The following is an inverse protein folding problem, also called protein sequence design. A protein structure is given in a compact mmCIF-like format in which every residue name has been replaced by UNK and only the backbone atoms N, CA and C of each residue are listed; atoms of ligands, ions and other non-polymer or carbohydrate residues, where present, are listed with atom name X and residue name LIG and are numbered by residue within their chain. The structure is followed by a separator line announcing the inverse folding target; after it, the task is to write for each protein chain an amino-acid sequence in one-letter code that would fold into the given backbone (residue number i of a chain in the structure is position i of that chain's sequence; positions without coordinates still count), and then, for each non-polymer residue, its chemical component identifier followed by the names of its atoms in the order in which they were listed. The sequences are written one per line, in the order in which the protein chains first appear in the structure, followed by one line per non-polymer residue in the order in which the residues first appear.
data_IF_495831416450
#
_entry.id   IF_495831416450
#
_cell.length_a   1.000
_cell.length_b   1.000
_cell.length_c   1.000
_cell.angle_alpha   90.00
_cell.angle_beta   90.00
_cell.angle_gamma   90.00
#
_symmetry.space_group_name_H-M   'P 1'
#
loop_
_entity.id
_entity.type
_entity.pdbx_description
1 polymer ?
#
# COMPACT_ATOMS: atom_id res chain seq x y z
N UNK A 1 6.57 -5.12 -12.46
CA UNK A 1 5.98 -5.61 -13.93
C UNK A 1 5.82 -4.01 -14.55
N UNK A 2 4.49 -3.58 -13.20
CA UNK A 2 3.66 -2.47 -13.84
C UNK A 2 4.34 -1.20 -13.45
N UNK A 3 5.81 -0.76 -12.72
CA UNK A 3 6.38 0.02 -12.90
C UNK A 3 7.27 -0.39 -14.08
N UNK A 4 7.40 -0.52 -14.69
CA UNK A 4 7.64 0.09 -15.98
C UNK A 4 6.77 0.49 -17.24
N UNK A 5 5.90 0.32 -16.90
CA UNK A 5 4.98 1.13 -17.88
C UNK A 5 4.64 2.50 -17.36
N UNK A 6 5.16 3.11 -16.40
CA UNK A 6 5.21 3.92 -15.51
C UNK A 6 6.24 5.41 -16.96
N UNK A 7 5.85 5.23 -18.12
CA UNK A 7 6.68 6.27 -19.50
C UNK A 7 5.46 7.72 -19.51
N UNK A 8 6.03 8.11 -19.64
CA UNK A 8 5.17 9.76 -20.28
C UNK A 8 4.69 9.63 -20.93
N UNK A 9 3.69 10.50 -21.66
CA UNK A 9 2.82 10.67 -22.42
C UNK A 9 3.70 11.92 -23.41
N UNK A 10 3.16 11.43 -24.63
CA UNK A 10 3.25 12.38 -25.98
C UNK A 10 2.27 12.36 -27.04
N UNK A 11 1.46 13.31 -26.89
CA UNK A 11 0.02 13.47 -27.92
C UNK A 11 -0.33 14.91 -28.31
N UNK A 12 -0.68 15.13 -29.11
CA UNK A 12 -1.48 15.95 -29.88
C UNK A 12 -2.72 16.77 -28.71
N UNK A 13 -2.89 17.81 -29.08
CA UNK A 13 -3.87 18.91 -28.10
C UNK A 13 -5.46 18.24 -28.77
N UNK A 14 -6.35 18.30 -27.63
CA UNK A 14 -7.70 17.96 -28.66
C UNK A 14 -8.07 19.27 -29.43
N UNK A 15 -7.49 19.94 -29.42
CA UNK A 15 -8.04 21.72 -30.84
C UNK A 15 -6.47 21.37 -32.13
N UNK A 16 -5.52 20.55 -31.51
CA UNK A 16 -4.51 19.75 -32.54
C UNK A 16 -3.27 20.61 -32.94
N UNK A 17 -2.86 21.71 -32.49
CA UNK A 17 -2.61 23.18 -32.44
C UNK A 17 -1.17 22.74 -31.65
N UNK A 18 -1.14 21.95 -30.73
CA UNK A 18 -0.27 21.74 -29.38
C UNK A 18 0.10 20.66 -29.45
N UNK A 19 1.21 20.22 -29.25
CA UNK A 19 1.55 18.86 -28.16
C UNK A 19 1.99 18.99 -26.94
N UNK A 20 1.24 17.99 -26.43
CA UNK A 20 1.44 17.94 -24.78
C UNK A 20 2.63 16.71 -24.54
N UNK A 21 3.41 16.99 -23.77
CA UNK A 21 4.54 16.24 -23.40
C UNK A 21 4.28 16.03 -21.98
N UNK A 22 4.17 14.80 -21.07
CA UNK A 22 3.81 14.51 -20.01
C UNK A 22 5.15 13.53 -19.47
N UNK A 23 5.83 14.14 -18.25
CA UNK A 23 6.78 13.64 -17.87
C UNK A 23 7.10 13.36 -16.16
N UNK A 24 7.26 12.31 -15.98
CA UNK A 24 7.14 11.62 -14.45
C UNK A 24 8.50 12.43 -13.81
N UNK A 25 8.28 12.63 -12.35
CA UNK A 25 9.87 13.04 -11.58
C UNK A 25 9.70 12.29 -10.04
N UNK A 26 10.52 12.21 -9.62
CA UNK A 26 10.12 11.94 -8.49
C UNK A 26 9.53 12.89 -7.29
N UNK A 27 8.51 12.34 -6.58
CA UNK A 27 7.95 13.27 -5.40
C UNK A 27 8.68 13.94 -4.61
N UNK A 28 9.94 13.11 -4.10
CA UNK A 28 10.94 13.53 -2.95
C UNK A 28 10.91 12.22 -1.62
N UNK A 29 11.69 12.38 -0.71
CA UNK A 29 11.01 11.27 0.40
C UNK A 29 9.78 10.66 0.67
N UNK A 30 9.63 9.92 0.39
CA UNK A 30 8.46 8.67 0.80
C UNK A 30 8.56 7.94 1.93
N UNK A 31 7.31 8.44 3.17
CA UNK A 31 7.18 7.47 4.31
C UNK A 31 6.42 6.39 3.90
N UNK A 32 6.73 5.09 3.96
CA UNK A 32 6.18 3.90 3.94
C UNK A 32 5.77 3.62 4.86
N UNK A 33 4.27 2.92 5.81
CA UNK A 33 4.05 2.14 6.76
C UNK A 33 3.57 0.82 6.35
N UNK A 34 4.00 -0.19 6.40
CA UNK A 34 3.14 -1.22 6.47
C UNK A 34 2.55 -1.93 7.72
N UNK A 35 1.66 -3.21 7.46
CA UNK A 35 1.47 -4.19 8.43
C UNK A 35 1.88 -5.57 8.44
N UNK A 36 1.60 -5.99 9.37
CA UNK A 36 2.11 -7.64 9.82
C UNK A 36 1.46 -8.44 8.85
N UNK A 37 0.15 -8.41 8.33
CA UNK A 37 -0.39 -9.45 7.48
C UNK A 37 -0.03 -10.28 6.65
N UNK A 38 1.10 -9.30 5.59
CA UNK A 38 1.92 -9.84 4.67
C UNK A 38 3.26 -9.17 4.66
N UNK A 39 3.47 -9.71 5.37
CA UNK A 39 5.00 -8.75 5.41
C UNK A 39 6.22 -7.95 4.83
N UNK A 40 5.58 -9.30 3.60
CA UNK A 40 7.08 -8.92 2.21
C UNK A 40 6.29 -8.20 1.08
N UNK A 41 5.26 -8.50 1.07
CA UNK A 41 4.43 -7.90 0.33
C UNK A 41 3.56 -6.53 0.16
N UNK A 42 3.36 -6.38 1.30
CA UNK A 42 3.33 -5.13 1.71
C UNK A 42 4.31 -4.35 1.27
N UNK A 43 5.92 -4.78 2.24
CA UNK A 43 6.41 -3.63 1.50
C UNK A 43 7.15 -3.23 0.20
N UNK A 44 7.28 -5.02 -0.63
CA UNK A 44 7.81 -4.41 -1.86
C UNK A 44 6.60 -3.97 -3.07
N UNK A 45 5.72 -3.96 -2.64
CA UNK A 45 4.30 -3.05 -3.46
C UNK A 45 4.62 -1.59 -3.80
N UNK A 46 5.45 -1.27 -2.24
CA UNK A 46 5.47 -0.19 -1.90
C UNK A 46 6.71 0.42 -2.33
N UNK A 47 7.59 -0.01 -2.11
CA UNK A 47 8.94 -0.13 -2.40
C UNK A 47 9.37 -0.35 -4.23
N UNK A 48 8.39 -1.19 -4.45
CA UNK A 48 8.94 -1.10 -6.21
C UNK A 48 8.30 0.30 -7.21
N UNK A 49 7.34 1.24 -6.99
CA UNK A 49 6.70 1.68 -7.90
C UNK A 49 7.58 3.02 -6.71
N UNK A 50 8.38 2.74 -5.85
CA UNK A 50 8.94 4.27 -5.28
C UNK A 50 10.24 4.29 -5.88
N UNK A 51 10.64 3.07 -6.16
CA UNK A 51 12.53 2.69 -6.56
C UNK A 51 12.10 3.26 -7.97
N UNK A 52 10.76 2.86 -9.21
CA UNK A 52 10.99 2.96 -10.60
C UNK A 52 10.28 4.58 -10.79
N UNK A 53 9.99 5.56 -9.36
CA UNK A 53 9.58 6.54 -9.51
C UNK A 53 11.19 7.67 -9.53
N UNK A 54 12.20 7.04 -8.84
CA UNK A 54 13.44 7.65 -8.41
C UNK A 54 13.34 8.24 -6.86
N UNK A 55 12.05 7.78 -6.09
CA UNK A 55 11.85 8.35 -4.98
C UNK A 55 13.03 7.62 -3.85
N UNK A 56 13.08 8.26 -2.84
CA UNK A 56 14.01 8.07 -1.59
C UNK A 56 13.17 7.42 -0.11
N UNK A 57 13.28 6.77 0.22
CA UNK A 57 12.26 5.69 1.45
C UNK A 57 12.91 6.01 2.36
N UNK A 58 11.87 5.80 3.23
CA UNK A 58 11.47 5.58 4.29
C UNK A 58 10.66 4.49 5.12
N UNK A 59 11.15 3.05 5.08
CA UNK A 59 10.35 2.16 5.29
C UNK A 59 10.18 1.46 7.02
N UNK A 60 8.42 1.83 7.52
CA UNK A 60 8.30 1.27 8.56
C UNK A 60 7.49 0.17 8.50
N UNK A 61 7.80 -1.22 8.73
CA UNK A 61 7.62 -2.44 8.45
C UNK A 61 6.60 -2.30 10.51
N UNK A 62 5.77 -3.25 10.41
CA UNK A 62 5.14 -3.59 11.55
C UNK A 62 5.78 -4.21 12.65
N UNK A 63 5.53 -3.55 13.98
CA UNK A 63 6.45 -4.44 15.44
C UNK A 63 6.93 -6.01 15.20
N UNK A 64 5.53 -6.48 14.65
CA UNK A 64 5.28 -7.83 14.80
C UNK A 64 6.00 -8.65 14.10
N UNK A 65 6.31 -7.94 12.86
CA UNK A 65 6.56 -8.72 11.46
C UNK A 65 8.45 -8.36 11.12
N UNK A 66 9.33 -7.59 11.66
CA UNK A 66 10.24 -6.41 11.29
C UNK A 66 11.31 -7.82 10.33
N UNK A 67 11.32 -8.65 10.95
CA UNK A 67 12.48 -9.76 10.03
C UNK A 67 12.54 -9.47 8.82
N UNK A 68 11.01 -10.04 8.21
CA UNK A 68 11.30 -9.54 6.36
C UNK A 68 11.24 -9.07 5.73
N UNK A 69 11.31 -7.29 6.55
CA UNK A 69 11.16 -6.03 5.93
C UNK A 69 12.41 -6.07 5.82
N UNK A 70 13.43 -6.51 7.59
CA UNK A 70 14.75 -6.29 7.18
C UNK A 70 15.49 -7.27 6.15
N UNK A 71 15.50 -8.38 5.78
CA UNK A 71 15.95 -9.27 4.40
C UNK A 71 15.46 -8.66 3.33
N UNK A 72 14.41 -8.19 3.05
CA UNK A 72 13.86 -7.32 1.95
C UNK A 72 15.10 -6.37 1.21
N UNK A 73 15.51 -5.49 2.87
CA UNK A 73 16.56 -4.45 2.60
C UNK A 73 17.89 -4.71 2.21
N UNK A 74 17.87 -5.83 2.78
CA UNK A 74 19.32 -6.36 2.36
C UNK A 74 19.38 -7.60 0.70
N UNK A 75 18.35 -7.63 1.22
CA UNK A 75 18.14 -8.52 -0.72
C UNK A 75 18.67 -7.67 -1.91
N UNK A 76 18.09 -6.08 -1.60
CA UNK A 76 17.83 -4.75 -2.63
C UNK A 76 19.30 -3.98 -2.26
N UNK A 77 19.69 -4.79 -1.10
CA UNK A 77 21.00 -3.85 -1.22
C UNK A 77 22.17 -4.77 -1.87
N UNK A 78 21.96 -5.91 -1.54
CA UNK A 78 23.20 -6.59 -2.65
C UNK A 78 22.41 -6.96 -3.94
N UNK A 79 21.49 -6.31 -4.81
CA UNK A 79 21.33 -6.40 -5.78
C UNK A 79 21.66 -5.57 -6.51
N UNK A 80 21.79 -4.29 -5.76
CA UNK A 80 22.75 -2.49 -6.09
C UNK A 80 21.72 -1.69 -6.19
N UNK A 81 20.84 -1.58 -5.16
CA UNK A 81 19.89 -0.50 -4.88
C UNK A 81 20.83 0.71 -4.04
N UNK A 82 21.29 1.99 -4.62
CA UNK A 82 21.87 2.53 -3.91
C UNK A 82 21.94 2.67 -2.16
N UNK A 83 22.80 3.38 -1.26
CA UNK A 83 22.81 3.33 -0.37
C UNK A 83 21.92 4.57 0.30
N UNK A 84 21.30 4.93 1.22
CA UNK A 84 20.31 5.62 1.26
C UNK A 84 19.01 5.90 0.66
N UNK A 85 18.67 5.00 -0.46
CA UNK A 85 17.69 5.14 -1.30
C UNK A 85 16.42 4.39 -0.08
N UNK A 86 16.43 3.40 0.32
CA UNK A 86 15.68 2.68 1.12
C UNK A 86 16.09 2.24 2.53
N UNK A 87 15.40 3.44 3.64
CA UNK A 87 16.01 3.18 4.85
C UNK A 87 15.02 2.67 6.13
N UNK A 88 15.57 1.82 6.80
CA UNK A 88 14.44 1.06 7.76
C UNK A 88 14.66 1.80 9.04
N UNK A 89 12.88 1.98 9.72
CA UNK A 89 12.67 2.34 10.80
C UNK A 89 12.25 1.55 11.95
N UNK A 90 12.63 1.07 13.03
CA UNK A 90 11.73 0.06 14.25
C UNK A 90 11.85 1.33 15.35
N UNK A 91 11.25 2.30 15.66
CA UNK A 91 11.04 3.05 16.08
C UNK A 91 10.04 2.36 17.95
N UNK A 92 11.05 2.73 18.74
CA UNK A 92 9.77 2.07 19.99
C UNK A 92 8.71 2.78 20.37
N UNK A 93 8.75 3.96 20.27
CA UNK A 93 7.58 4.90 20.57
C UNK A 93 6.73 5.36 18.92
N UNK A 94 6.35 4.39 17.97
CA UNK A 94 5.82 4.75 17.12
C UNK A 94 4.54 5.88 16.38
N UNK A 95 4.26 6.53 16.94
CA UNK A 95 3.27 7.51 16.99
C UNK A 95 4.37 8.66 17.07
N UNK A 96 4.98 9.08 17.80
CA UNK A 96 6.01 10.16 18.54
C UNK A 96 6.77 10.12 17.09
N UNK A 97 7.76 9.24 16.56
CA UNK A 97 8.31 9.13 15.24
C UNK A 97 8.02 9.49 14.25
N UNK A 98 6.82 8.59 13.69
CA UNK A 98 6.04 9.03 12.69
C UNK A 98 5.61 10.68 12.38
N UNK A 99 4.93 10.65 13.85
CA UNK A 99 4.54 12.68 13.58
C UNK A 99 5.78 13.54 13.27
N UNK A 100 6.92 13.30 13.70
CA UNK A 100 8.15 14.33 13.55
C UNK A 100 8.67 13.89 12.22
N UNK A 101 8.61 12.92 11.21
CA UNK A 101 8.87 12.31 9.90
C UNK A 101 7.41 13.13 9.73
N UNK A 102 6.23 13.26 9.84
CA UNK A 102 5.58 13.77 8.87
C UNK A 102 5.49 15.23 8.92
N UNK A 103 6.23 15.90 9.97
CA UNK A 103 6.31 17.09 10.35
C UNK A 103 7.48 17.81 9.69
N UNK A 104 8.48 17.01 8.84
CA UNK A 104 9.54 17.34 8.09
C UNK A 104 9.19 17.72 6.63
N UNK A 105 9.63 18.85 6.53
CA UNK A 105 9.21 19.28 5.04
C UNK A 105 10.17 18.87 4.13
N UNK A 106 10.91 17.57 4.46
CA UNK A 106 11.41 16.71 2.99
C UNK A 106 10.56 15.58 3.09
N UNK A 107 9.66 15.50 3.73
CA UNK A 107 8.90 13.82 3.50
C UNK A 107 7.72 14.86 2.60
N UNK A 108 7.56 13.87 1.48
CA UNK A 108 6.38 14.43 0.47
C UNK A 108 5.56 13.34 0.45
N UNK A 109 5.87 12.53 0.58
CA UNK A 109 4.52 10.87 0.49
C UNK A 109 4.66 10.17 1.49
N UNK A 110 3.33 9.84 1.81
CA UNK A 110 3.20 8.68 2.55
C UNK A 110 1.84 7.82 2.32
N UNK A 111 2.67 6.86 2.41
CA UNK A 111 1.77 5.24 1.73
C UNK A 111 1.62 4.76 2.81
N UNK A 112 0.73 4.13 3.57
CA UNK A 112 0.25 3.36 4.68
C UNK A 112 -1.10 2.29 4.31
N UNK A 113 -0.60 1.43 5.24
CA UNK A 113 -1.46 -0.04 4.78
C UNK A 113 -1.67 -0.26 5.97
N UNK A 114 -3.13 -0.23 6.78
CA UNK A 114 -3.36 -0.81 8.14
C UNK A 114 -4.52 -0.45 8.29
N UNK A 115 -5.23 0.11 9.68
CA UNK A 115 -6.23 -0.07 10.13
C UNK A 115 -6.91 1.47 9.74
N UNK A 116 -8.21 1.99 9.60
CA UNK A 116 -8.73 2.73 9.51
C UNK A 116 -8.91 4.16 10.31
N UNK A 117 -8.81 3.51 11.81
CA UNK A 117 -8.25 4.92 12.28
C UNK A 117 -7.26 5.52 12.38
N UNK A 118 -6.21 4.55 12.68
CA UNK A 118 -4.77 4.91 12.30
C UNK A 118 -4.29 5.93 11.31
N UNK A 119 -5.19 5.22 9.88
CA UNK A 119 -4.83 5.91 8.93
C UNK A 119 -6.14 7.42 8.61
N UNK A 120 -6.78 7.54 9.83
CA UNK A 120 -7.65 9.08 9.77
C UNK A 120 -6.64 9.52 10.36
N UNK A 121 -6.18 9.08 10.98
CA UNK A 121 -4.96 10.13 12.35
C UNK A 121 -3.83 10.66 11.69
N UNK A 122 -3.40 9.40 10.87
CA UNK A 122 -2.35 9.77 10.03
C UNK A 122 -2.10 11.08 8.81
N UNK A 123 -3.36 10.99 8.18
CA UNK A 123 -3.86 12.23 7.46
C UNK A 123 -4.43 13.03 7.95
N UNK A 124 -4.50 13.38 9.28
CA UNK A 124 -4.76 14.45 9.85
C UNK A 124 -3.16 15.56 9.86
N UNK A 125 -2.59 14.37 10.50
CA UNK A 125 -0.94 14.74 10.84
C UNK A 125 -0.21 15.86 9.24
N UNK A 126 -0.30 14.55 8.04
CA UNK A 126 0.21 14.49 6.86
C UNK A 126 -0.67 16.02 6.31
N UNK A 127 -1.71 16.96 6.70
CA UNK A 127 -2.35 17.62 6.24
C UNK A 127 -1.74 19.01 6.36
N UNK A 128 -0.97 19.18 7.32
CA UNK A 128 -0.47 20.54 8.06
C UNK A 128 0.95 20.48 6.98
N UNK A 129 1.80 20.07 5.98
CA UNK A 129 2.38 19.93 4.89
C UNK A 129 1.95 19.31 3.76
N UNK A 130 0.81 19.48 3.72
CA UNK A 130 0.23 19.10 2.56
C UNK A 130 0.81 17.69 1.64
N UNK A 131 0.60 17.13 2.51
CA UNK A 131 1.46 15.93 2.49
C UNK A 131 0.83 14.64 1.66
N UNK A 132 0.94 14.10 -0.12
CA UNK A 132 0.17 13.25 -0.71
C UNK A 132 0.69 12.23 -0.25
N UNK A 133 -1.30 11.21 0.23
CA UNK A 133 -1.45 10.28 0.97
C UNK A 133 -2.03 9.29 -0.11
N UNK A 134 -1.52 8.05 0.40
CA UNK A 134 -1.99 6.86 -0.34
C UNK A 134 -2.23 5.97 0.92
N UNK A 135 -3.81 5.48 1.40
CA UNK A 135 -4.08 4.78 1.94
C UNK A 135 -4.78 3.39 1.49
N UNK A 136 -3.96 2.47 1.69
CA UNK A 136 -4.62 1.00 2.36
C UNK A 136 -5.35 1.04 3.21
N UNK A 137 -6.76 0.56 3.64
CA UNK A 137 -7.18 0.65 5.10
C UNK A 137 -8.18 -0.73 5.46
N UNK A 138 -8.95 -1.00 6.15
CA UNK A 138 -9.39 -2.04 6.57
C UNK A 138 -10.78 -1.76 5.81
N UNK A 139 -11.27 -2.96 5.28
CA UNK A 139 -12.97 -3.04 4.96
C UNK A 139 -13.69 -3.56 5.39
N UNK A 140 -14.96 -4.07 5.06
CA UNK A 140 -16.18 -5.37 5.57
C UNK A 140 -16.44 -5.80 4.36
N UNK A 141 -16.03 -5.99 3.66
CA UNK A 141 -16.53 -7.04 2.06
C UNK A 141 -17.67 -8.08 2.29
N UNK A 142 -18.51 -7.66 1.31
CA UNK A 142 -19.88 -8.65 1.20
C UNK A 142 -19.55 -9.42 -0.02
N UNK A 143 -20.00 -11.01 0.34
CA UNK A 143 -20.43 -11.32 -0.26
C UNK A 143 -21.51 -12.25 -0.58
N UNK A 144 -22.11 -12.14 -1.71
CA UNK A 144 -23.54 -12.50 -2.12
C UNK A 144 -23.85 -13.95 -2.95
N UNK A 145 -24.69 -14.69 -2.12
CA UNK A 145 -25.23 -15.96 -2.86
C UNK A 145 -26.68 -15.47 -3.31
N UNK A 146 -26.67 -16.31 -4.71
CA UNK A 146 -28.01 -15.77 -5.36
C UNK A 146 -28.78 -17.68 -5.26
N UNK A 147 -30.00 -17.73 -5.74
CA UNK A 147 -30.31 -18.51 -6.03
C UNK A 147 -29.86 -19.87 -6.69
N UNK A 148 -29.59 -19.14 -7.73
CA UNK A 148 -28.74 -20.12 -8.97
C UNK A 148 -27.77 -20.88 -8.29
N UNK A 149 -26.86 -20.24 -7.50
CA UNK A 149 -25.50 -20.50 -6.98
C UNK A 149 -25.59 -22.50 -7.27
N UNK A 150 -24.06 -22.67 -7.23
CA UNK A 150 -24.04 -24.05 -7.26
C UNK A 150 -23.56 -24.01 -5.79
N UNK A 151 -24.01 -24.63 -4.60
CA UNK A 151 -23.85 -24.65 -3.46
C UNK A 151 -22.00 -24.87 -2.96
N UNK A 152 -21.70 -25.64 -3.26
CA UNK A 152 -20.36 -26.59 -2.83
C UNK A 152 -19.30 -25.41 -3.76
N UNK A 153 -19.61 -24.87 -4.79
CA UNK A 153 -18.68 -23.75 -5.23
C UNK A 153 -18.69 -22.63 -4.69
N UNK A 154 -19.92 -22.42 -4.04
CA UNK A 154 -20.11 -21.13 -3.22
C UNK A 154 -19.57 -21.13 -1.82
N UNK A 155 -19.87 -22.70 -1.35
CA UNK A 155 -18.97 -23.07 -0.10
C UNK A 155 -17.47 -22.77 -0.15
N UNK A 156 -16.90 -23.52 -0.87
CA UNK A 156 -15.67 -23.13 -1.15
C UNK A 156 -14.79 -22.16 -1.30
N UNK A 157 -15.59 -21.46 -2.73
CA UNK A 157 -16.02 -19.83 -2.86
C UNK A 157 -15.37 -18.94 -1.48
N UNK A 158 -16.41 -19.20 -0.72
CA UNK A 158 -16.59 -18.25 0.48
C UNK A 158 -15.68 -18.56 1.53
N UNK A 159 -14.83 -19.84 2.11
CA UNK A 159 -14.25 -20.63 3.02
C UNK A 159 -12.49 -19.17 1.99
N UNK A 160 -12.38 -19.52 0.59
CA UNK A 160 -11.25 -18.97 0.15
C UNK A 160 -11.16 -17.64 0.81
N UNK A 161 -12.29 -16.83 0.48
CA UNK A 161 -12.40 -15.73 0.54
C UNK A 161 -12.80 -15.11 2.26
N UNK A 162 -13.03 -16.02 3.10
CA UNK A 162 -13.09 -15.52 4.37
C UNK A 162 -11.57 -16.11 5.02
N UNK A 163 -10.95 -17.16 5.25
CA UNK A 163 -10.14 -17.87 5.49
C UNK A 163 -8.87 -17.93 5.19
N UNK A 164 -8.38 -17.31 4.08
CA UNK A 164 -6.83 -16.80 2.88
C UNK A 164 -6.07 -16.01 4.41
N UNK A 165 -5.09 -16.44 4.42
CA UNK A 165 -4.23 -15.82 5.44
C UNK A 165 -4.89 -16.06 6.84
N UNK A 166 -5.65 -16.97 7.40
CA UNK A 166 -6.47 -16.95 8.82
C UNK A 166 -7.29 -16.19 8.86
N UNK A 167 -8.03 -15.15 7.89
CA UNK A 167 -9.11 -14.19 7.76
C UNK A 167 -8.46 -12.84 7.36
N UNK A 168 -6.62 -12.58 8.37
CA UNK A 168 -6.07 -11.61 8.57
C UNK A 168 -6.11 -11.15 7.17
N UNK A 169 -6.84 -10.67 6.28
CA UNK A 169 -6.75 -9.74 4.75
C UNK A 169 -7.59 -8.69 4.89
N UNK A 170 -7.49 -7.42 4.97
CA UNK A 170 -8.16 -6.26 4.22
C UNK A 170 -9.42 -6.74 3.36
N UNK A 171 -9.80 -7.59 2.18
CA UNK A 171 -10.45 -8.27 1.38
C UNK A 171 -11.08 -9.28 1.88
N UNK A 172 -11.09 -9.64 3.09
CA UNK A 172 -11.33 -10.54 3.65
C UNK A 172 -12.70 -10.59 3.74
N UNK A 173 -13.55 -11.58 3.21
CA UNK A 173 -15.29 -11.62 3.63
C UNK A 173 -15.81 -11.59 4.73
N UNK A 174 -16.44 -10.71 5.16
CA UNK A 174 -16.96 -10.08 6.88
C UNK A 174 -18.41 -10.20 6.81
N UNK A 175 -19.44 -10.39 5.55
CA UNK A 175 -20.39 -10.26 5.64
C UNK A 175 -20.95 -10.87 4.54
N UNK A 176 -21.82 -12.24 4.73
CA UNK A 176 -22.47 -13.10 4.08
C UNK A 176 -23.72 -13.32 3.81
N UNK A 177 -24.36 -12.43 2.64
CA UNK A 177 -25.72 -12.87 2.44
C UNK A 177 -26.07 -13.92 1.36
N UNK A 178 -27.32 -14.89 2.08
CA UNK A 178 -27.95 -15.89 1.54
C UNK A 178 -29.27 -15.16 0.75
N UNK A 179 -29.62 -15.49 -0.36
CA UNK A 179 -30.68 -15.47 -1.10
C UNK A 179 -31.77 -16.59 -0.13
N UNK A 180 -32.91 -16.02 0.23
CA UNK A 180 -33.57 -17.03 0.54
C UNK A 180 -34.10 -18.28 0.24
N UNK A 181 -33.99 -18.71 -0.94
CA UNK A 181 -34.49 -19.61 -1.55
C UNK A 181 -33.24 -20.56 -1.46
N UNK A 182 -32.49 -20.60 -1.09
CA UNK A 182 -30.58 -21.12 -1.25
C UNK A 182 -30.20 -21.11 0.17
N UNK A 183 -30.79 -20.58 1.21
CA UNK A 183 -30.60 -20.24 2.45
C UNK A 183 -30.24 -21.41 3.69
#
# INVERSE_FOLDING_TARGET
EETVRVAGDFRKSPSGDKRILVTHQPIGVSLLITPWNFPAGMATRKIGPAVAAGCTMILKPAGETPLTALHIVDILERAGLPKGVLNVVLPEKTGEQISKMLHDPRVKNLSFTGSTEVGKHLIKEAADQVIRCSMELGGNAPVIVLDDAIIDTAVSAIILAKMRNGGAACTSANRIFVQKGIA
#
